data_IF_635846121580
#
_entry.id   IF_635846121580
#
_cell.length_a   1.000
_cell.length_b   1.000
_cell.length_c   1.000
_cell.angle_alpha   90.00
_cell.angle_beta   90.00
_cell.angle_gamma   90.00
#
_symmetry.space_group_name_H-M   'P 1'
#
loop_
_entity.id
_entity.type
_entity.pdbx_description
1 polymer ?
#
# COMPACT_ATOMS: atom_id res chain seq x y z
N UNK A 1 -49.28 15.19 47.23
CA UNK A 1 -50.32 14.86 46.37
C UNK A 1 -49.56 14.98 45.08
N UNK A 2 -48.79 13.83 44.15
CA UNK A 2 -48.90 13.13 44.24
C UNK A 2 -47.36 12.35 44.68
N UNK A 3 -46.99 11.16 45.15
CA UNK A 3 -45.90 10.56 45.48
C UNK A 3 -45.74 9.25 44.52
N UNK A 4 -44.16 9.12 44.26
CA UNK A 4 -44.17 7.58 43.89
C UNK A 4 -43.48 7.58 42.49
N UNK A 5 -42.21 6.55 41.79
CA UNK A 5 -41.65 5.99 42.76
C UNK A 5 -40.38 6.30 41.41
N UNK A 6 -39.20 5.89 42.51
CA UNK A 6 -37.83 5.16 41.89
C UNK A 6 -38.00 3.82 41.36
N UNK A 7 -37.32 4.09 40.14
CA UNK A 7 -36.44 2.69 39.94
C UNK A 7 -35.52 3.03 38.91
N UNK A 8 -34.63 2.89 39.97
CA UNK A 8 -32.90 2.85 40.05
C UNK A 8 -32.93 1.47 39.00
N UNK A 9 -32.16 1.58 37.65
CA UNK A 9 -31.62 0.60 37.05
C UNK A 9 -30.61 0.94 36.56
N UNK A 10 -29.39 1.00 37.42
CA UNK A 10 -28.05 0.91 37.03
C UNK A 10 -27.82 -0.05 37.05
N UNK A 11 -27.02 -1.14 35.77
CA UNK A 11 -26.10 -1.96 35.87
C UNK A 11 -26.17 -2.33 34.36
N UNK A 12 -25.65 -1.78 33.86
CA UNK A 12 -24.73 -2.90 32.44
C UNK A 12 -23.39 -2.26 31.80
N UNK A 13 -22.42 -2.67 32.27
CA UNK A 13 -21.35 -2.97 31.83
C UNK A 13 -20.87 -1.86 30.63
N UNK A 14 -20.02 -0.76 31.72
CA UNK A 14 -18.60 -0.22 30.78
C UNK A 14 -17.71 -1.32 31.03
N UNK A 15 -17.35 -2.08 29.86
CA UNK A 15 -16.59 -3.26 29.97
C UNK A 15 -15.15 -1.81 29.85
N UNK A 16 -14.49 -2.61 30.95
CA UNK A 16 -12.79 -2.19 30.80
C UNK A 16 -12.28 -3.08 30.10
N UNK A 17 -12.28 -3.09 29.28
CA UNK A 17 -11.41 -4.19 28.12
C UNK A 17 -11.21 -4.26 26.91
N UNK A 18 -11.48 -3.07 25.98
CA UNK A 18 -10.72 -2.45 24.79
C UNK A 18 -9.60 -2.01 24.97
N UNK A 19 -8.53 -3.21 25.24
CA UNK A 19 -7.18 -3.05 25.00
C UNK A 19 -7.21 -2.34 23.45
N UNK A 20 -6.16 -1.48 22.92
CA UNK A 20 -6.29 -1.30 21.65
C UNK A 20 -5.64 -2.79 21.00
N UNK A 21 -6.05 -3.29 20.12
CA UNK A 21 -5.61 -4.47 19.42
C UNK A 21 -3.98 -4.13 19.45
N UNK A 22 -3.22 -4.67 19.77
CA UNK A 22 -2.03 -3.94 19.54
C UNK A 22 -2.02 -4.73 17.17
N UNK A 23 -2.13 -3.77 17.30
CA UNK A 23 -1.50 -3.71 15.52
C UNK A 23 -0.85 -4.28 15.27
N UNK A 24 -0.74 -5.83 15.07
CA UNK A 24 0.68 -6.86 14.36
C UNK A 24 1.50 -6.05 13.10
N UNK A 25 2.62 -5.69 13.43
CA UNK A 25 3.38 -4.32 12.35
C UNK A 25 2.88 -5.05 11.21
N UNK A 26 2.88 -6.67 10.93
CA UNK A 26 2.54 -7.52 9.94
C UNK A 26 1.18 -7.34 9.03
N UNK A 27 0.36 -6.76 10.00
CA UNK A 27 -1.27 -6.44 9.23
C UNK A 27 -1.04 -5.57 8.09
N UNK A 28 -0.44 -4.07 8.04
CA UNK A 28 -0.07 -3.83 6.92
C UNK A 28 0.49 -4.39 5.85
N UNK A 29 0.62 -5.68 5.72
CA UNK A 29 1.59 -6.22 5.18
C UNK A 29 0.32 -7.01 3.97
N UNK A 30 -0.26 -7.46 4.79
CA UNK A 30 -1.31 -7.89 4.57
C UNK A 30 -2.77 -7.71 3.23
N UNK A 31 -2.58 -6.80 3.05
CA UNK A 31 -3.45 -5.33 2.31
C UNK A 31 -2.30 -4.63 0.96
N UNK A 32 -0.80 -5.51 0.97
CA UNK A 32 -0.31 -4.99 0.30
C UNK A 32 0.58 -5.79 -0.56
N UNK A 33 -0.23 -5.92 -1.93
CA UNK A 33 0.32 -6.69 -2.85
C UNK A 33 1.71 -6.15 -3.37
N UNK A 34 3.13 -7.20 -3.39
CA UNK A 34 4.34 -6.47 -4.22
C UNK A 34 4.55 -5.93 -5.47
N UNK A 35 3.77 -6.70 -5.76
CA UNK A 35 3.54 -6.73 -7.20
C UNK A 35 3.06 -5.44 -7.62
N UNK A 36 2.83 -4.26 -6.55
CA UNK A 36 1.90 -2.82 -6.54
C UNK A 36 3.51 -1.66 -6.81
N UNK A 37 4.08 -2.29 -5.55
CA UNK A 37 5.58 -1.59 -4.98
C UNK A 37 6.11 -2.12 -6.62
N UNK A 38 6.85 -3.32 -7.34
CA UNK A 38 7.46 -3.47 -7.93
C UNK A 38 6.68 -2.57 -9.71
N UNK A 39 5.49 -2.82 -9.92
CA UNK A 39 4.89 -1.94 -10.59
C UNK A 39 5.05 -0.24 -10.81
N UNK A 40 4.81 0.38 -9.06
CA UNK A 40 4.85 1.77 -9.40
C UNK A 40 6.81 1.98 -9.58
N UNK A 41 8.16 1.10 -9.10
CA UNK A 41 9.38 0.91 -9.39
C UNK A 41 9.41 1.57 -10.69
N UNK A 42 8.83 0.18 -11.54
CA UNK A 42 8.67 0.60 -13.19
C UNK A 42 8.43 1.68 -13.82
N UNK A 43 6.84 2.09 -13.80
CA UNK A 43 6.22 3.11 -13.79
C UNK A 43 7.11 4.38 -13.60
N UNK A 44 7.54 4.48 -12.25
CA UNK A 44 8.72 5.54 -12.19
C UNK A 44 9.60 6.46 -13.04
N UNK A 45 10.74 4.64 -13.78
CA UNK A 45 11.29 4.74 -14.02
C UNK A 45 11.32 5.02 -15.53
N UNK A 46 10.25 4.23 -16.58
CA UNK A 46 9.87 4.21 -17.76
C UNK A 46 9.04 5.07 -18.00
N UNK A 47 8.11 6.18 -17.45
CA UNK A 47 7.59 7.27 -17.36
C UNK A 47 6.62 6.91 -18.56
N UNK A 48 6.26 5.85 -18.89
CA UNK A 48 5.45 5.61 -19.75
C UNK A 48 4.43 4.26 -19.58
N UNK A 49 3.38 4.22 -19.57
CA UNK A 49 2.81 2.79 -19.17
C UNK A 49 2.54 1.95 -20.38
N UNK A 50 2.79 1.94 -21.38
CA UNK A 50 2.87 1.03 -22.80
C UNK A 50 4.20 0.36 -22.51
N UNK A 51 5.38 1.46 -22.16
CA UNK A 51 6.73 0.47 -21.68
C UNK A 51 6.76 -0.79 -20.39
N UNK A 52 5.91 0.20 -19.60
CA UNK A 52 5.74 -0.54 -18.48
C UNK A 52 5.02 -1.71 -18.34
N UNK A 53 3.98 -1.76 -19.06
CA UNK A 53 3.40 -3.38 -19.75
C UNK A 53 4.23 -4.01 -20.35
N UNK A 54 4.95 -3.64 -21.11
CA UNK A 54 5.94 -4.33 -22.20
C UNK A 54 7.15 -4.89 -21.39
N UNK A 55 7.65 -4.02 -20.25
CA UNK A 55 8.94 -4.40 -19.08
C UNK A 55 8.38 -5.39 -18.10
N UNK A 56 6.82 -5.24 -17.82
CA UNK A 56 6.49 -6.70 -16.89
C UNK A 56 6.27 -7.74 -17.62
N UNK A 57 5.87 -7.76 -18.84
CA UNK A 57 5.27 -8.63 -19.48
C UNK A 57 3.27 -8.98 -19.08
N UNK A 58 2.97 -8.06 -18.83
CA UNK A 58 1.70 -8.10 -18.45
C UNK A 58 0.76 -7.27 -19.62
N UNK A 59 -0.98 -7.32 -19.52
CA UNK A 59 -1.58 -6.14 -19.87
C UNK A 59 -1.56 -4.92 -19.30
N UNK A 60 -1.90 -3.92 -20.24
CA UNK A 60 -1.79 -2.53 -19.70
C UNK A 60 -3.13 -2.80 -18.98
N UNK A 61 -4.06 -3.35 -19.06
CA UNK A 61 -5.29 -2.72 -18.43
C UNK A 61 -4.96 -3.21 -16.53
N UNK A 62 -3.98 -3.97 -16.73
CA UNK A 62 -3.31 -4.54 -15.31
C UNK A 62 -2.28 -4.01 -14.83
N UNK A 63 -1.59 -2.69 -15.59
CA UNK A 63 -0.62 -1.37 -15.35
C UNK A 63 -1.86 -0.97 -14.95
N UNK A 64 -2.94 -0.26 -15.12
CA UNK A 64 -4.01 1.10 -14.66
C UNK A 64 -4.54 0.01 -13.60
N UNK A 65 -4.92 -1.24 -13.61
CA UNK A 65 -5.25 -1.01 -12.23
C UNK A 65 -4.32 -1.20 -10.81
N UNK A 66 -3.82 -1.79 -11.10
CA UNK A 66 -2.29 -1.56 -10.19
C UNK A 66 -2.01 0.24 -9.95
N UNK A 67 -1.95 0.80 -10.85
CA UNK A 67 -2.07 2.15 -10.66
C UNK A 67 -3.25 3.06 -9.84
N UNK A 68 -4.49 2.54 -10.06
CA UNK A 68 -6.03 2.74 -9.34
C UNK A 68 -5.48 2.32 -7.86
N UNK A 69 -4.86 1.12 -7.67
CA UNK A 69 -4.98 0.49 -5.94
C UNK A 69 -3.55 1.52 -5.34
N UNK A 70 -2.21 1.65 -6.31
CA UNK A 70 -1.68 2.65 -5.34
C UNK A 70 -2.14 4.07 -5.02
N UNK A 71 -2.85 4.03 -6.43
CA UNK A 71 -3.74 5.86 -5.83
C UNK A 71 -4.10 5.65 -4.64
N UNK A 72 -4.93 4.90 -4.51
CA UNK A 72 -5.85 4.22 -2.99
C UNK A 72 -5.22 4.33 -2.15
N UNK A 73 -3.90 3.68 -2.37
CA UNK A 73 -3.17 3.27 -0.99
C UNK A 73 -2.44 4.60 -0.52
N UNK A 74 -1.91 4.73 -1.11
CA UNK A 74 -1.39 6.44 -1.10
C UNK A 74 -1.44 7.51 -1.06
N UNK A 75 -3.15 7.46 -1.36
CA UNK A 75 -4.15 9.00 -1.27
C UNK A 75 -3.34 9.98 -2.43
N UNK A 76 -2.83 9.93 -3.34
CA UNK A 76 -2.44 10.95 -4.14
C UNK A 76 -2.15 10.03 -5.81
N UNK A 77 -2.48 11.02 -6.32
CA UNK A 77 -2.40 10.90 -8.28
C UNK A 77 -0.88 9.89 -8.49
N UNK A 78 -0.25 10.02 -7.82
CA UNK A 78 1.52 9.25 -8.51
C UNK A 78 1.90 10.06 -9.23
N UNK A 79 1.44 9.94 -10.39
CA UNK A 79 1.96 10.00 -11.85
C UNK A 79 0.93 10.67 -12.60
N UNK A 80 0.69 11.75 -13.19
CA UNK A 80 0.05 12.87 -13.58
C UNK A 80 0.66 12.72 -15.40
N UNK A 81 -0.68 12.74 -15.92
CA UNK A 81 -0.69 12.71 -17.40
C UNK A 81 -0.05 13.74 -18.19
N UNK A 82 1.26 13.71 -19.21
CA UNK A 82 1.68 14.02 -19.64
C UNK A 82 2.42 13.93 -21.38
N UNK A 83 0.96 13.91 -22.09
CA UNK A 83 0.51 13.13 -23.25
C UNK A 83 0.49 12.20 -23.38
N UNK A 84 1.75 11.41 -24.16
CA UNK A 84 1.86 9.64 -23.93
C UNK A 84 2.56 9.22 -22.93
N UNK A 85 3.18 10.09 -21.90
CA UNK A 85 4.20 9.84 -21.23
C UNK A 85 3.40 10.06 -19.66
N UNK A 86 4.37 9.86 -18.74
CA UNK A 86 3.55 10.07 -17.05
C UNK A 86 4.93 10.73 -16.08
N UNK A 87 4.51 12.08 -15.70
CA UNK A 87 5.11 12.57 -14.42
C UNK A 87 4.81 12.39 -13.56
N UNK A 88 6.06 11.65 -12.67
CA UNK A 88 5.71 11.57 -11.05
C UNK A 88 5.46 13.00 -10.55
N UNK A 89 4.39 12.51 -9.49
CA UNK A 89 4.17 13.75 -8.29
C UNK A 89 5.52 13.70 -7.41
N UNK A 90 5.22 14.93 -6.31
CA UNK A 90 6.31 15.26 -5.29
C UNK A 90 6.08 14.07 -4.75
N UNK A 91 5.08 13.51 -4.48
CA UNK A 91 4.59 12.00 -3.41
C UNK A 91 5.34 11.30 -4.00
N UNK A 92 5.37 10.66 -5.42
CA UNK A 92 5.25 9.75 -5.55
C UNK A 92 7.20 9.78 -5.73
N UNK A 93 8.01 10.86 -5.70
CA UNK A 93 9.48 10.87 -5.94
C UNK A 93 9.99 10.73 -4.17
N UNK A 94 8.83 10.79 -3.76
CA UNK A 94 9.64 10.95 -2.28
C UNK A 94 9.52 9.10 -1.99
N UNK A 95 8.35 8.57 -2.66
CA UNK A 95 8.17 7.10 -2.34
C UNK A 95 8.91 6.47 -2.84
N UNK A 96 9.48 6.85 -4.12
CA UNK A 96 10.48 6.33 -4.82
C UNK A 96 12.03 6.20 -4.29
N UNK A 97 12.55 7.13 -3.63
CA UNK A 97 13.73 7.59 -2.99
C UNK A 97 13.63 6.39 -1.28
N UNK A 98 12.37 6.28 -1.11
CA UNK A 98 12.49 5.15 0.65
C UNK A 98 12.29 3.80 -0.12
N UNK A 99 11.32 4.02 -0.87
CA UNK A 99 11.20 2.20 -1.82
C UNK A 99 12.35 1.71 -2.13
N UNK A 100 13.00 2.17 -2.98
CA UNK A 100 13.81 1.57 -3.80
C UNK A 100 15.01 1.14 -3.17
N UNK A 101 15.43 1.42 -1.73
CA UNK A 101 16.55 0.67 -0.61
C UNK A 101 16.15 -0.63 -0.64
N UNK A 102 14.73 -0.55 0.01
CA UNK A 102 14.00 -1.96 0.57
C UNK A 102 13.97 -3.16 -0.41
N UNK A 103 13.42 -2.00 -1.68
CA UNK A 103 13.04 -3.36 -2.84
C UNK A 103 14.49 -3.58 -3.24
N UNK A 104 15.36 -3.63 -3.11
CA UNK A 104 17.36 -3.91 -3.65
C UNK A 104 17.44 -4.55 -2.67
N UNK A 105 17.20 -4.23 -1.26
CA UNK A 105 18.05 -4.99 0.20
C UNK A 105 16.76 -6.53 -0.21
N UNK A 106 15.96 -7.04 -0.72
CA UNK A 106 14.63 -7.62 -0.18
C UNK A 106 15.16 -8.51 -1.70
N UNK A 107 15.53 -7.96 -2.82
CA UNK A 107 16.01 -8.32 -3.99
C UNK A 107 17.34 -9.25 -4.00
N UNK A 108 18.85 -8.38 -2.95
CA UNK A 108 19.60 -9.04 -3.09
C UNK A 108 19.88 -10.29 -2.20
N UNK A 109 18.50 -9.94 -1.06
CA UNK A 109 18.78 -11.26 -0.23
C UNK A 109 18.07 -12.39 -0.97
N UNK A 110 16.75 -12.40 -1.84
CA UNK A 110 16.40 -13.86 -2.38
C UNK A 110 17.80 -13.97 -3.49
N UNK A 111 18.48 -13.24 -4.12
CA UNK A 111 19.41 -13.26 -5.38
C UNK A 111 20.08 -14.68 -4.29
N UNK A 112 20.98 -13.71 -2.92
CA UNK A 112 21.79 -14.36 -2.32
C UNK A 112 21.29 -15.92 -1.82
N UNK A 113 20.07 -16.60 -1.56
CA UNK A 113 19.33 -17.66 -1.20
C UNK A 113 19.29 -18.52 -2.45
N UNK A 114 18.72 -17.99 -3.51
CA UNK A 114 19.23 -18.31 -5.02
C UNK A 114 20.48 -19.26 -5.70
N UNK A 115 21.55 -18.30 -5.21
CA UNK A 115 22.71 -18.72 -5.86
C UNK A 115 23.11 -19.73 -4.46
N UNK A 116 23.00 -19.62 -2.97
CA UNK A 116 23.46 -20.42 -1.93
C UNK A 116 22.81 -22.03 -2.16
N UNK A 117 22.29 -22.29 -2.80
CA UNK A 117 21.57 -23.32 -3.16
C UNK A 117 22.05 -24.56 -4.25
N UNK A 118 23.30 -23.98 -4.65
CA UNK A 118 24.29 -25.08 -5.56
C UNK A 118 25.75 -25.04 -4.91
#
# INVERSE_FOLDING_TARGET
MKVMDETNDARSGRHPGDRPSQCNHLDIFSEIDFNLMVTFLVIFNERNLNRTSERLDVKQSAISNALAKLRLHFNDVLFERAGYDVRPTRRAELIFMELTPAINSIQSLLQRERFSAK
#
